data_IF_149519227403
#
_entry.id   IF_149519227403
#
_cell.length_a   1.000
_cell.length_b   1.000
_cell.length_c   1.000
_cell.angle_alpha   90.00
_cell.angle_beta   90.00
_cell.angle_gamma   90.00
#
_symmetry.space_group_name_H-M   'P 1'
#
loop_
_entity.id
_entity.type
_entity.pdbx_description
1 polymer ?
#
# COMPACT_ATOMS: atom_id res chain seq x y z
N UNK A 1 8.86 34.67 39.69
CA UNK A 1 8.79 33.61 40.14
C UNK A 1 7.62 32.69 39.91
N UNK A 2 7.65 31.72 39.16
CA UNK A 2 8.39 30.55 38.40
C UNK A 2 7.07 29.42 39.27
N UNK A 3 6.84 28.21 38.63
CA UNK A 3 7.48 27.78 37.31
C UNK A 3 6.16 26.59 37.33
N UNK A 4 5.65 26.34 36.26
CA UNK A 4 4.44 25.37 36.10
C UNK A 4 5.41 24.32 34.82
N UNK A 5 6.05 23.86 35.02
CA UNK A 5 6.70 22.98 33.99
C UNK A 5 6.17 21.89 33.63
N UNK A 6 6.16 21.98 32.85
CA UNK A 6 5.38 20.52 31.07
C UNK A 6 6.14 19.72 31.20
N UNK A 7 5.46 18.51 31.37
CA UNK A 7 5.85 17.44 31.27
C UNK A 7 5.85 16.74 29.79
N UNK A 8 6.86 16.26 29.13
CA UNK A 8 6.63 15.50 27.92
C UNK A 8 6.31 14.69 27.50
N UNK A 9 6.13 14.33 26.88
CA UNK A 9 5.42 12.41 26.32
C UNK A 9 6.91 11.61 25.71
N UNK A 10 7.71 11.47 26.47
CA UNK A 10 8.81 10.32 25.62
C UNK A 10 8.62 9.44 27.11
N UNK A 11 8.71 8.18 26.25
CA UNK A 11 8.68 7.03 27.07
C UNK A 11 8.57 5.46 25.57
N UNK A 12 9.33 5.69 24.91
CA UNK A 12 9.82 4.52 23.99
C UNK A 12 10.51 3.67 24.61
N UNK A 13 10.51 2.88 25.36
CA UNK A 13 11.62 1.73 25.64
C UNK A 13 10.99 0.60 25.46
N UNK A 14 11.65 -0.28 24.43
CA UNK A 14 12.09 -1.48 24.68
C UNK A 14 11.70 -2.55 25.49
N UNK A 15 10.71 -3.99 24.21
CA UNK A 15 11.03 -5.06 25.07
C UNK A 15 11.56 -5.85 23.56
N UNK A 16 12.81 -6.03 24.29
CA UNK A 16 13.72 -6.99 23.74
C UNK A 16 13.16 -8.71 23.54
N UNK A 17 12.67 -9.20 22.41
CA UNK A 17 12.33 -10.33 22.02
C UNK A 17 13.26 -11.13 21.93
N UNK A 18 13.65 -12.23 22.45
CA UNK A 18 14.93 -13.33 22.63
C UNK A 18 14.33 -14.50 21.14
N UNK A 19 15.51 -14.30 20.11
CA UNK A 19 14.93 -15.35 19.19
C UNK A 19 15.68 -17.12 19.99
N UNK A 20 14.84 -17.45 20.11
CA UNK A 20 15.27 -18.98 20.63
C UNK A 20 14.51 -19.89 19.47
N UNK A 21 15.09 -21.10 18.72
CA UNK A 21 14.65 -22.26 18.58
C UNK A 21 13.46 -22.66 17.89
N UNK A 22 13.10 -23.14 16.86
CA UNK A 22 12.63 -24.22 16.36
C UNK A 22 10.80 -24.38 16.54
N UNK A 23 9.88 -23.97 15.90
CA UNK A 23 8.68 -24.43 15.15
C UNK A 23 7.89 -23.89 14.22
N UNK A 24 7.82 -25.21 13.02
CA UNK A 24 6.87 -24.37 12.26
C UNK A 24 5.40 -24.65 12.36
N UNK A 25 5.11 -23.17 13.18
CA UNK A 25 3.52 -22.58 13.63
C UNK A 25 3.13 -21.58 13.31
N UNK A 26 2.34 -21.35 12.24
CA UNK A 26 1.72 -20.32 12.32
C UNK A 26 2.20 -18.46 12.98
N UNK A 27 3.25 -18.06 12.18
CA UNK A 27 3.84 -16.45 12.20
C UNK A 27 2.51 -15.82 12.00
N UNK A 28 1.35 -15.23 13.03
CA UNK A 28 1.16 -14.19 13.37
C UNK A 28 1.86 -12.97 13.48
N UNK A 29 1.92 -12.33 12.10
CA UNK A 29 2.97 -11.24 12.22
C UNK A 29 1.71 -10.36 12.93
N UNK A 30 2.33 -9.87 13.70
CA UNK A 30 1.97 -8.52 14.63
C UNK A 30 1.66 -7.22 14.14
N UNK A 31 0.90 -6.93 14.33
CA UNK A 31 0.80 -5.41 13.45
C UNK A 31 1.66 -4.88 13.62
N UNK A 32 2.90 -4.73 14.81
CA UNK A 32 4.14 -4.13 15.01
C UNK A 32 4.96 -4.10 13.70
N UNK A 33 4.81 -6.13 13.46
CA UNK A 33 5.78 -6.42 12.52
C UNK A 33 5.68 -5.84 10.84
N UNK A 34 4.44 -5.75 10.70
CA UNK A 34 3.93 -4.81 9.00
C UNK A 34 4.57 -3.58 9.21
N UNK A 35 3.97 -2.75 10.83
CA UNK A 35 5.28 -1.55 10.44
C UNK A 35 6.27 -1.57 10.44
N UNK A 36 7.26 -2.33 10.69
CA UNK A 36 8.42 -2.96 10.84
C UNK A 36 9.07 -3.00 9.51
N UNK A 37 8.29 -3.84 8.72
CA UNK A 37 8.57 -4.43 7.42
C UNK A 37 8.55 -2.85 6.40
N UNK A 38 7.53 -2.00 6.55
CA UNK A 38 7.56 -0.77 6.21
C UNK A 38 8.64 0.12 6.51
N UNK A 39 9.19 0.36 7.92
CA UNK A 39 9.71 1.10 8.52
C UNK A 39 10.85 1.84 7.91
N UNK A 40 11.49 1.33 7.09
CA UNK A 40 12.89 1.41 6.41
C UNK A 40 13.52 2.35 4.93
N UNK A 41 12.01 2.59 4.67
CA UNK A 41 11.98 3.22 3.18
C UNK A 41 11.98 4.82 3.68
N UNK A 42 12.61 5.57 2.66
CA UNK A 42 13.12 6.96 2.82
C UNK A 42 12.56 8.00 1.57
N UNK A 43 11.62 7.10 0.21
CA UNK A 43 10.84 7.75 -0.88
C UNK A 43 9.79 6.88 -0.89
N UNK A 44 8.34 6.60 -0.83
CA UNK A 44 7.28 5.78 -0.41
C UNK A 44 6.23 6.72 -1.70
N UNK A 45 6.02 5.49 -3.05
CA UNK A 45 5.05 5.88 -3.51
C UNK A 45 3.73 5.40 -3.30
N UNK A 46 2.89 5.96 -2.76
CA UNK A 46 1.64 4.98 -1.66
C UNK A 46 0.65 4.71 -3.32
N UNK A 47 1.12 3.77 -4.30
CA UNK A 47 -0.15 3.97 -5.08
C UNK A 47 -1.54 3.48 -5.00
N UNK A 48 -2.01 4.20 -4.91
CA UNK A 48 -3.44 3.89 -4.63
C UNK A 48 -4.23 4.10 -6.19
N UNK A 49 -5.08 3.06 -6.04
CA UNK A 49 -6.30 3.10 -7.05
C UNK A 49 -7.26 3.16 -6.58
N UNK A 50 -8.58 3.23 -7.03
CA UNK A 50 -9.89 2.78 -6.43
C UNK A 50 -10.77 3.34 -5.45
N UNK A 51 -12.07 4.19 -5.85
CA UNK A 51 -13.13 4.17 -5.57
C UNK A 51 -13.54 3.63 -4.39
N UNK A 52 -14.07 4.81 -3.81
CA UNK A 52 -14.75 4.33 -2.52
C UNK A 52 -14.54 3.43 -1.03
N UNK A 53 -14.63 2.40 -0.81
CA UNK A 53 -14.46 1.88 0.19
C UNK A 53 -12.34 1.19 0.19
N UNK A 54 -12.01 0.88 -0.69
CA UNK A 54 -10.50 0.23 -0.94
C UNK A 54 -9.96 1.52 -0.58
N UNK A 55 -10.32 2.97 -0.79
CA UNK A 55 -9.28 4.08 -0.59
C UNK A 55 -9.26 4.25 0.90
N UNK A 56 -10.21 3.52 1.57
CA UNK A 56 -10.53 4.33 2.95
C UNK A 56 -10.16 3.22 3.80
N UNK A 57 -9.35 1.76 3.45
CA UNK A 57 -8.34 0.76 3.70
C UNK A 57 -7.20 1.28 3.95
N UNK A 58 -6.69 1.78 2.84
CA UNK A 58 -5.37 2.29 2.59
C UNK A 58 -4.85 3.53 3.77
N UNK A 59 -5.80 4.38 3.35
CA UNK A 59 -5.72 5.65 3.82
C UNK A 59 -5.96 5.18 5.80
N UNK A 60 -6.67 4.23 6.49
CA UNK A 60 -6.46 3.36 7.38
C UNK A 60 -4.97 2.72 8.11
N UNK A 61 -4.66 2.41 6.73
CA UNK A 61 -2.86 1.92 7.06
C UNK A 61 -2.31 3.08 7.18
N UNK A 62 -2.53 3.95 6.26
CA UNK A 62 -1.68 5.23 6.47
C UNK A 62 -1.65 6.36 7.57
N UNK A 63 -2.65 5.94 8.17
CA UNK A 63 -2.90 6.71 9.50
C UNK A 63 -2.22 6.42 10.60
N UNK A 64 -1.34 4.30 10.30
CA UNK A 64 -0.98 4.51 11.58
C UNK A 64 0.70 4.78 11.15
N UNK A 65 0.84 5.02 9.64
CA UNK A 65 2.93 5.37 8.97
C UNK A 65 3.18 6.54 9.56
N UNK A 66 4.55 6.09 9.88
CA UNK A 66 5.19 7.58 10.22
C UNK A 66 5.32 8.69 9.92
N UNK A 67 5.90 9.92 9.66
CA UNK A 67 6.11 10.80 8.74
C UNK A 67 7.45 10.39 7.78
N UNK A 68 8.42 9.47 8.16
CA UNK A 68 9.58 9.43 7.36
C UNK A 68 9.31 9.09 6.43
N UNK A 69 7.81 8.50 5.38
CA UNK A 69 7.52 8.65 4.09
C UNK A 69 6.82 9.78 3.59
N UNK A 70 7.69 10.47 2.79
CA UNK A 70 7.67 11.73 2.65
C UNK A 70 8.67 11.97 1.52
N UNK A 71 8.43 12.21 0.32
CA UNK A 71 7.37 12.50 -0.30
C UNK A 71 6.38 11.32 -0.54
N UNK A 72 4.65 11.83 -0.48
CA UNK A 72 3.96 10.85 -1.28
C UNK A 72 3.43 10.94 -2.08
N UNK A 73 3.26 9.68 -3.03
CA UNK A 73 2.55 10.21 -4.28
C UNK A 73 1.32 9.46 -4.25
N UNK A 74 0.04 9.66 -4.61
CA UNK A 74 -0.85 9.20 -4.48
C UNK A 74 -1.19 9.41 -6.17
N UNK A 75 -1.52 7.90 -6.73
CA UNK A 75 -2.30 7.68 -8.11
C UNK A 75 -3.82 7.30 -7.57
N UNK A 76 -4.53 7.89 -8.80
CA UNK A 76 -5.83 6.72 -8.72
C UNK A 76 -5.98 7.48 -10.58
N UNK A 77 -7.44 6.10 -10.51
CA UNK A 77 -8.03 6.36 -11.62
C UNK A 77 -9.08 7.68 -11.69
N UNK A 78 -8.66 8.43 -13.22
CA UNK A 78 -9.40 9.83 -13.39
C UNK A 78 -10.73 9.85 -12.87
N UNK A 79 -11.79 8.82 -13.42
CA UNK A 79 -12.65 9.12 -12.80
C UNK A 79 -13.48 8.67 -11.19
N UNK A 80 -12.39 8.87 -10.40
CA UNK A 80 -12.62 8.82 -9.45
C UNK A 80 -12.10 10.33 -8.04
N UNK A 81 -13.04 10.93 -8.23
CA UNK A 81 -13.26 12.20 -7.46
C UNK A 81 -13.31 12.01 -6.13
N UNK A 82 -14.14 11.11 -5.74
CA UNK A 82 -14.26 10.63 -4.16
C UNK A 82 -13.14 10.47 -3.95
N UNK A 83 -12.44 10.02 -4.09
CA UNK A 83 -10.92 9.33 -3.48
C UNK A 83 -10.02 10.76 -3.29
N UNK A 84 -9.77 11.35 -4.17
CA UNK A 84 -9.03 12.69 -4.69
C UNK A 84 -9.83 13.27 -2.87
N UNK A 85 -11.06 13.81 -2.47
CA UNK A 85 -11.55 14.36 -1.92
C UNK A 85 -10.65 13.75 -0.29
N UNK A 86 -11.07 12.42 -0.59
CA UNK A 86 -10.63 11.71 0.97
C UNK A 86 -9.06 11.68 1.07
N UNK A 87 -8.47 12.22 0.09
CA UNK A 87 -6.78 11.98 0.24
C UNK A 87 -6.63 13.38 0.89
N UNK A 88 -7.13 14.40 0.47
CA UNK A 88 -7.10 15.85 -0.20
C UNK A 88 -7.18 15.93 2.00
N UNK A 89 -8.80 15.50 2.35
CA UNK A 89 -8.67 15.67 3.45
C UNK A 89 -7.79 14.87 5.05
N UNK A 90 -7.45 13.94 4.36
CA UNK A 90 -6.48 12.74 5.10
C UNK A 90 -5.17 13.67 5.31
N UNK A 91 -4.54 14.44 4.72
CA UNK A 91 -3.44 14.64 4.09
C UNK A 91 -3.12 16.18 5.02
N UNK A 92 -4.78 17.20 4.77
CA UNK A 92 -4.95 18.47 5.77
C UNK A 92 -4.78 18.08 6.80
N UNK A 93 -5.32 16.66 7.42
CA UNK A 93 -5.84 16.14 9.00
C UNK A 93 -4.34 16.21 9.31
N UNK A 94 -3.80 15.63 8.60
CA UNK A 94 -1.99 14.97 8.48
C UNK A 94 -1.08 16.46 9.03
N UNK A 95 -1.37 17.08 7.94
CA UNK A 95 -0.34 18.72 8.13
C UNK A 95 -0.04 19.35 9.33
N UNK A 96 -1.61 19.56 10.14
CA UNK A 96 -2.11 19.57 11.56
C UNK A 96 -0.62 18.81 12.44
N UNK A 97 -0.57 18.15 12.23
CA UNK A 97 0.32 16.89 13.17
C UNK A 97 1.80 17.06 13.05
N UNK A 98 1.71 17.27 11.50
CA UNK A 98 3.26 16.93 10.90
C UNK A 98 3.94 18.29 9.71
N UNK A 99 4.35 19.31 10.30
CA UNK A 99 4.62 20.36 9.37
C UNK A 99 5.64 20.05 8.30
N UNK A 100 6.13 19.20 7.62
CA UNK A 100 7.12 18.85 6.63
C UNK A 100 6.00 17.98 5.50
N UNK A 101 5.08 17.76 5.89
CA UNK A 101 3.97 16.58 4.71
C UNK A 101 3.98 16.64 3.60
N UNK A 102 4.84 16.34 2.50
CA UNK A 102 4.93 16.80 0.76
C UNK A 102 4.23 15.51 0.73
N UNK A 103 2.82 15.72 -0.23
CA UNK A 103 2.50 15.06 -0.95
C UNK A 103 1.57 15.29 -2.27
N UNK A 104 2.01 14.43 -3.73
CA UNK A 104 1.15 14.69 -4.84
C UNK A 104 0.15 13.77 -5.39
N UNK A 105 -0.67 14.36 -6.41
CA UNK A 105 -1.92 13.63 -7.26
C UNK A 105 -1.51 13.33 -8.11
N UNK A 106 -1.64 12.28 -8.77
CA UNK A 106 -1.42 11.80 -9.86
C UNK A 106 -2.51 11.19 -10.24
N UNK A 107 -3.03 11.36 -11.83
CA UNK A 107 -4.12 10.88 -12.37
C UNK A 107 -3.94 9.51 -13.44
N UNK A 108 -4.38 8.14 -13.38
CA UNK A 108 -4.41 7.65 -14.52
C UNK A 108 -5.39 6.98 -14.82
N UNK A 109 -5.43 6.81 -16.21
CA UNK A 109 -6.70 6.07 -16.91
C UNK A 109 -7.09 4.87 -16.46
N UNK A 110 -8.31 4.51 -16.45
CA UNK A 110 -8.80 3.16 -15.43
C UNK A 110 -8.49 1.46 -16.69
N UNK A 111 -7.94 0.72 -16.25
CA UNK A 111 -7.35 -0.41 -16.44
C UNK A 111 -8.98 -1.27 -16.79
N UNK A 112 -10.12 -0.75 -16.55
CA UNK A 112 -11.56 -1.55 -16.48
C UNK A 112 -12.84 -0.77 -15.92
N UNK A 113 -13.57 -0.17 -17.00
CA UNK A 113 -14.91 0.59 -16.63
C UNK A 113 -15.94 -0.80 -16.44
N UNK A 114 -16.63 -0.45 -15.17
CA UNK A 114 -18.17 -1.23 -14.62
C UNK A 114 -18.74 -1.89 -16.25
N UNK A 115 -19.02 -3.18 -16.33
CA UNK A 115 -19.10 -3.95 -17.46
C UNK A 115 -18.67 -3.83 -18.91
N UNK A 116 -17.45 -3.92 -18.70
CA UNK A 116 -16.56 -4.00 -20.31
C UNK A 116 -16.49 -5.44 -20.31
N UNK A 117 -16.35 -5.99 -22.01
CA UNK A 117 -15.43 -7.32 -22.30
C UNK A 117 -14.33 -7.48 -21.58
N UNK A 118 -13.89 -8.63 -21.64
CA UNK A 118 -13.01 -9.40 -21.43
C UNK A 118 -11.54 -8.71 -22.09
N UNK A 119 -11.60 -9.07 -23.51
CA UNK A 119 -10.94 -8.28 -24.80
C UNK A 119 -10.47 -6.89 -24.36
N UNK A 120 -11.81 -6.01 -24.41
CA UNK A 120 -11.63 -4.96 -24.26
C UNK A 120 -10.76 -3.97 -22.92
N UNK A 121 -11.35 -4.70 -21.54
CA UNK A 121 -10.55 -5.23 -20.54
C UNK A 121 -9.03 -5.13 -20.85
N UNK A 122 -8.23 -6.21 -21.13
CA UNK A 122 -6.81 -6.45 -21.75
C UNK A 122 -6.50 -4.70 -22.53
N UNK A 123 -6.82 -4.64 -23.38
CA UNK A 123 -6.88 -3.49 -24.14
C UNK A 123 -6.20 -1.88 -23.29
N UNK A 124 -7.75 -2.42 -21.95
CA UNK A 124 -7.65 -0.60 -21.26
C UNK A 124 -6.62 -0.70 -20.19
N UNK A 125 -5.91 -2.32 -20.02
CA UNK A 125 -5.03 -2.43 -18.82
C UNK A 125 -3.80 -1.91 -19.22
N UNK A 126 -3.71 -2.78 -21.00
CA UNK A 126 -2.16 -2.17 -21.37
C UNK A 126 -1.80 -0.85 -21.80
N UNK A 127 -3.22 0.10 -21.83
CA UNK A 127 -3.10 1.64 -22.18
C UNK A 127 -3.11 2.18 -20.68
N UNK A 128 -3.29 1.55 -19.74
CA UNK A 128 -2.69 1.91 -18.19
C UNK A 128 -1.47 1.75 -17.88
N UNK A 129 -0.90 0.58 -18.49
CA UNK A 129 0.30 0.33 -18.17
C UNK A 129 1.56 0.89 -18.85
N UNK A 130 0.80 1.36 -20.22
CA UNK A 130 1.92 2.41 -21.23
C UNK A 130 1.26 3.80 -20.25
N UNK A 131 0.68 4.60 -19.92
CA UNK A 131 0.35 5.16 -18.69
C UNK A 131 1.50 5.21 -17.84
N UNK A 132 1.31 3.79 -16.88
CA UNK A 132 2.06 4.14 -15.78
C UNK A 132 3.66 4.02 -15.76
N UNK A 133 3.94 3.28 -17.00
CA UNK A 133 5.49 3.39 -17.61
C UNK A 133 6.09 4.55 -16.93
N UNK A 134 6.23 5.33 -17.78
CA UNK A 134 6.99 6.80 -17.96
C UNK A 134 6.38 7.42 -16.28
N UNK A 135 5.53 7.17 -15.73
CA UNK A 135 5.03 8.09 -14.54
C UNK A 135 5.84 6.87 -13.20
N UNK A 136 5.97 5.76 -13.75
CA UNK A 136 6.93 4.86 -12.62
C UNK A 136 8.26 5.35 -12.61
N UNK A 137 8.74 5.42 -13.60
CA UNK A 137 10.21 5.79 -14.08
C UNK A 137 10.38 7.67 -13.79
N UNK A 138 9.67 8.08 -13.87
CA UNK A 138 9.94 9.23 -13.38
C UNK A 138 9.61 10.02 -11.47
N UNK A 139 8.84 8.73 -11.08
CA UNK A 139 8.79 8.78 -9.39
C UNK A 139 10.28 8.24 -9.01
N UNK A 140 10.12 6.83 -9.77
CA UNK A 140 11.27 5.71 -8.91
C UNK A 140 11.00 5.42 -7.39
N UNK A 141 10.16 5.09 -6.99
CA UNK A 141 9.92 4.74 -5.75
C UNK A 141 10.31 3.68 -5.25
N UNK A 142 10.52 4.12 -3.93
CA UNK A 142 11.10 2.72 -3.08
C UNK A 142 10.28 1.62 -2.38
N UNK A 143 9.17 1.97 -2.20
CA UNK A 143 8.06 1.48 -1.82
C UNK A 143 6.74 1.50 -2.67
N UNK A 144 6.08 0.34 -2.88
CA UNK A 144 4.56 0.50 -3.64
C UNK A 144 3.33 -0.24 -2.87
N UNK A 145 2.81 0.47 -1.89
CA UNK A 145 1.53 -0.10 -1.58
C UNK A 145 -0.11 0.25 -1.92
N UNK A 146 -0.49 -0.80 -2.51
CA UNK A 146 -1.76 -0.87 -2.70
C UNK A 146 -2.71 -2.23 -2.91
N UNK A 147 -3.85 -1.85 -2.90
CA UNK A 147 -5.15 -3.14 -2.41
C UNK A 147 -5.95 -3.34 -4.40
N UNK A 148 -6.77 -4.18 -4.00
CA UNK A 148 -7.57 -5.00 -4.86
C UNK A 148 -8.33 -4.95 -6.17
N UNK A 149 -8.74 -3.96 -6.79
CA UNK A 149 -8.89 -3.66 -8.03
C UNK A 149 -7.62 -3.76 -9.19
N UNK A 150 -8.17 -3.70 -10.71
CA UNK A 150 -7.53 -3.98 -11.42
C UNK A 150 -6.37 -2.90 -11.38
N UNK A 151 -6.45 -1.90 -11.64
CA UNK A 151 -5.50 -0.98 -11.78
C UNK A 151 -4.45 -0.53 -11.22
N UNK A 152 -4.38 -1.73 -10.35
CA UNK A 152 -2.88 -1.41 -9.50
C UNK A 152 -1.91 -2.09 -9.88
N UNK A 153 -2.69 -3.67 -10.66
CA UNK A 153 -1.52 -3.96 -11.54
C UNK A 153 -0.58 -3.19 -12.70
N UNK A 154 -1.35 -2.73 -13.24
CA UNK A 154 -0.08 -2.27 -14.26
C UNK A 154 1.08 -1.35 -13.66
N UNK A 155 0.59 -0.87 -12.56
CA UNK A 155 1.84 0.03 -11.75
C UNK A 155 2.76 -0.68 -11.21
N UNK A 156 1.97 -2.01 -10.61
CA UNK A 156 3.30 -2.93 -10.00
C UNK A 156 4.11 -3.67 -11.23
N UNK A 157 3.47 -3.92 -12.38
CA UNK A 157 4.49 -4.64 -13.32
C UNK A 157 5.39 -3.59 -13.55
N UNK A 158 5.51 -1.95 -13.95
CA UNK A 158 6.07 -1.03 -14.29
C UNK A 158 7.26 -0.97 -13.39
N UNK A 159 6.74 -1.09 -12.11
CA UNK A 159 7.62 -1.21 -11.38
C UNK A 159 8.73 -2.38 -10.69
N UNK A 160 8.37 -3.29 -11.54
CA UNK A 160 9.40 -4.77 -11.42
C UNK A 160 9.73 -4.23 -12.44
N UNK A 161 9.35 -4.03 -13.88
CA UNK A 161 10.25 -3.65 -14.91
C UNK A 161 11.37 -2.66 -14.95
N UNK A 162 10.88 -1.66 -13.79
CA UNK A 162 12.27 -0.63 -13.58
C UNK A 162 13.16 -1.50 -12.46
N UNK A 163 12.64 -2.94 -11.94
CA UNK A 163 13.58 -3.50 -11.21
C UNK A 163 14.53 -4.36 -12.17
N UNK A 164 13.82 -5.10 -13.31
CA UNK A 164 14.79 -5.94 -14.34
C UNK A 164 15.70 -4.79 -14.89
N UNK A 165 14.90 -3.76 -14.83
CA UNK A 165 16.09 -2.61 -16.10
C UNK A 165 17.34 -2.44 -15.06
N UNK A 166 17.36 -2.61 -13.83
CA UNK A 166 18.38 -2.31 -12.90
C UNK A 166 18.69 -0.98 -12.51
N UNK A 167 17.32 -0.39 -13.19
CA UNK A 167 17.08 1.32 -12.56
C UNK A 167 17.06 1.67 -11.10
N UNK A 168 16.03 0.79 -10.16
CA UNK A 168 15.67 0.72 -9.03
C UNK A 168 14.82 -0.14 -8.31
N UNK A 169 15.30 -1.04 -7.32
CA UNK A 169 14.63 -1.59 -7.04
C UNK A 169 13.70 -1.66 -6.42
N UNK A 170 12.09 -1.62 -6.68
CA UNK A 170 11.11 -1.34 -5.65
C UNK A 170 10.15 -2.42 -5.43
N UNK A 171 10.04 -2.25 -3.66
CA UNK A 171 9.35 -3.35 -3.24
C UNK A 171 7.88 -3.07 -3.06
N UNK A 172 7.23 -4.18 -3.47
CA UNK A 172 5.88 -4.31 -3.79
C UNK A 172 5.13 -4.59 -2.38
N UNK A 173 4.43 -4.06 -2.02
CA UNK A 173 2.94 -4.40 -0.72
C UNK A 173 2.25 -4.28 -1.25
N UNK A 174 1.31 -5.74 -1.30
CA UNK A 174 -0.06 -5.87 -1.68
C UNK A 174 -0.94 -6.30 -0.12
N UNK A 175 -1.89 -5.15 -0.54
CA UNK A 175 -3.06 -5.56 0.77
C UNK A 175 -4.27 -6.72 -0.23
N UNK A 176 -4.80 -7.51 0.09
CA UNK A 176 -6.40 -7.82 -0.03
C UNK A 176 -6.77 -7.18 0.96
N UNK A 177 -8.56 -6.82 -0.46
CA UNK A 177 -9.48 -6.24 0.88
C UNK A 177 -10.38 -6.94 1.79
N UNK A 178 -10.57 -6.13 2.70
CA UNK A 178 -11.73 -7.31 4.05
C UNK A 178 -12.72 -7.92 3.32
N UNK A 179 -13.24 -7.39 1.69
CA UNK A 179 -14.42 -8.16 1.51
C UNK A 179 -14.09 -9.54 0.84
N UNK A 180 -12.68 -9.62 0.90
CA UNK A 180 -11.94 -11.06 0.28
C UNK A 180 -12.07 -12.19 1.58
N UNK A 181 -12.95 -12.87 1.81
CA UNK A 181 -12.64 -13.79 3.20
C UNK A 181 -12.61 -15.15 2.72
N UNK A 182 -13.14 -15.61 1.44
CA UNK A 182 -12.84 -17.36 0.90
C UNK A 182 -11.62 -17.36 0.15
N UNK A 183 -11.58 -16.09 -1.22
CA UNK A 183 -10.81 -16.31 -2.85
C UNK A 183 -10.11 -14.59 -2.85
N UNK A 184 -9.11 -15.39 -3.17
CA UNK A 184 -8.43 -13.48 -3.72
C UNK A 184 -9.03 -12.86 -4.85
N UNK A 185 -8.96 -11.67 -5.10
CA UNK A 185 -9.62 -11.03 -6.28
C UNK A 185 -8.28 -11.43 -7.46
N UNK A 186 -8.75 -11.12 -8.26
CA UNK A 186 -7.93 -11.43 -9.48
C UNK A 186 -6.52 -10.88 -9.34
N UNK A 187 -6.88 -9.71 -8.80
CA UNK A 187 -5.31 -8.49 -8.81
C UNK A 187 -4.60 -9.78 -7.79
N UNK A 188 -5.62 -9.83 -7.08
CA UNK A 188 -4.58 -10.63 -5.80
C UNK A 188 -4.22 -11.91 -6.22
N UNK A 189 -4.49 -12.65 -6.78
CA UNK A 189 -4.04 -13.55 -7.81
C UNK A 189 -2.67 -13.61 -8.76
N UNK A 190 -2.89 -12.40 -9.39
CA UNK A 190 -1.89 -12.09 -9.96
C UNK A 190 -1.12 -11.74 -9.12
N UNK A 191 -0.94 -10.26 -8.49
CA UNK A 191 -0.08 -9.78 -7.25
C UNK A 191 0.77 -10.88 -6.46
N UNK A 192 -0.01 -11.76 -5.93
CA UNK A 192 0.50 -13.16 -4.97
C UNK A 192 1.46 -13.69 -5.54
N UNK A 193 2.13 -13.67 -6.73
CA UNK A 193 3.63 -14.06 -7.20
C UNK A 193 4.50 -13.73 -7.33
N UNK A 194 4.02 -11.55 -7.70
CA UNK A 194 4.86 -10.77 -7.96
C UNK A 194 5.28 -10.04 -6.49
N UNK A 195 4.25 -9.65 -5.80
CA UNK A 195 4.43 -8.67 -4.46
C UNK A 195 5.59 -9.37 -3.86
N UNK A 196 6.62 -8.75 -3.31
CA UNK A 196 7.31 -8.92 -2.16
C UNK A 196 6.79 -9.49 -0.95
N UNK A 197 5.53 -8.98 -0.74
CA UNK A 197 4.98 -8.91 0.74
C UNK A 197 3.52 -8.79 0.15
N UNK A 198 2.82 -9.74 0.60
CA UNK A 198 1.49 -10.37 -0.02
C UNK A 198 0.77 -10.21 1.71
N UNK A 199 -0.48 -9.36 1.77
CA UNK A 199 -1.13 -9.10 3.09
C UNK A 199 -2.58 -9.65 2.63
N UNK A 200 -2.70 -10.47 3.56
CA UNK A 200 -4.81 -10.99 3.60
C UNK A 200 -5.07 -10.99 5.11
N UNK A 201 -6.30 -10.65 5.43
CA UNK A 201 -6.71 -10.24 6.69
C UNK A 201 -7.87 -11.19 6.90
N UNK A 202 -8.11 -12.23 6.36
CA UNK A 202 -8.57 -13.60 6.91
C UNK A 202 -7.74 -14.46 7.29
N UNK A 203 -7.81 -15.79 8.43
CA UNK A 203 -6.51 -16.34 8.38
C UNK A 203 -7.23 -18.02 7.02
N UNK A 204 -8.45 -17.92 6.92
CA UNK A 204 -8.87 -18.88 6.14
C UNK A 204 -8.14 -18.47 4.87
N UNK A 205 -7.58 -17.53 3.93
CA UNK A 205 -6.86 -17.32 3.12
C UNK A 205 -5.50 -17.48 3.13
N UNK A 206 -5.26 -17.03 4.77
CA UNK A 206 -3.53 -17.58 5.18
C UNK A 206 -3.59 -19.22 4.85
N UNK A 207 -4.34 -19.72 5.13
CA UNK A 207 -4.22 -21.24 5.07
C UNK A 207 -3.98 -21.77 3.94
N UNK A 208 -4.47 -20.92 2.46
CA UNK A 208 -4.82 -21.80 1.04
C UNK A 208 -3.66 -20.75 0.22
N UNK A 209 -2.94 -19.68 1.24
CA UNK A 209 -1.85 -19.15 0.50
C UNK A 209 -0.72 -18.69 1.48
N UNK A 210 0.31 -19.81 1.31
CA UNK A 210 1.23 -19.78 2.63
C UNK A 210 2.52 -18.62 2.33
N UNK A 211 2.36 -18.22 1.43
CA UNK A 211 3.28 -16.59 1.30
C UNK A 211 2.53 -15.89 1.83
N UNK A 212 1.20 -15.63 1.91
CA UNK A 212 0.68 -14.70 2.41
C UNK A 212 0.73 -14.37 3.98
N UNK A 213 0.71 -13.27 4.41
CA UNK A 213 0.82 -12.34 5.69
C UNK A 213 -0.23 -11.94 6.57
N UNK A 214 -0.73 -12.82 7.31
CA UNK A 214 -1.66 -12.40 8.33
C UNK A 214 -2.28 -11.55 9.71
N UNK A 215 -2.65 -10.24 8.96
CA UNK A 215 -2.35 -9.28 10.23
C UNK A 215 -3.56 -8.97 10.74
N UNK A 216 -4.86 -10.15 10.60
CA UNK A 216 -6.48 -9.37 11.37
C UNK A 216 -6.83 -8.51 10.62
N UNK A 217 -8.14 -8.48 10.97
CA UNK A 217 -8.62 -6.88 10.63
C UNK A 217 -7.66 -5.61 10.59
N UNK A 218 -8.01 -5.37 9.93
CA UNK A 218 -7.18 -3.58 9.78
C UNK A 218 -8.32 -2.21 9.48
N UNK A 219 -9.41 -2.69 9.23
CA UNK A 219 -10.57 -2.05 9.18
C UNK A 219 -11.53 -2.19 10.46
#
# INVERSE_FOLDING_TARGET
PSTNRVIAPNTILSSQVKVTGANTSNVCVSKGEVYTIIHNFTNTVFHFSFSGGHTTEILRLLSSLSQSYSPRHYIFADSDKMSEDKIRSFEQKRAKIFSSSQFTLHHIPRSREVQQSWSSSVLTTLYAFLYSLPLTFRLKPDLILCNGPGTCVPICISAILLGILGLKKVTIVYVESICRVETLSLSGKILYYFADYFIVQWPALKGKYPKSLYLGRIV
#
